data_IF_094317401658
#
_entry.id   IF_094317401658
#
_cell.length_a   1.000
_cell.length_b   1.000
_cell.length_c   1.000
_cell.angle_alpha   90.00
_cell.angle_beta   90.00
_cell.angle_gamma   90.00
#
_symmetry.space_group_name_H-M   'P 1'
#
loop_
_entity.id
_entity.type
_entity.pdbx_description
1 polymer ?
#
# COMPACT_ATOMS: atom_id res chain seq x y z
N UNK A 1 -2.82 4.58 23.15
CA UNK A 1 -4.32 3.65 23.03
C UNK A 1 -5.40 4.57 22.26
N UNK A 2 -5.97 5.22 23.27
CA UNK A 2 -7.42 5.21 22.66
C UNK A 2 -7.12 6.49 21.46
N UNK A 3 -6.65 7.28 20.75
CA UNK A 3 -6.23 7.85 19.53
C UNK A 3 -6.35 6.88 18.20
N UNK A 4 -5.25 5.46 18.17
CA UNK A 4 -5.39 4.72 17.29
C UNK A 4 -6.81 3.79 16.85
N UNK A 5 -7.37 3.36 18.06
CA UNK A 5 -8.66 2.85 17.70
C UNK A 5 -9.88 3.88 17.54
N UNK A 6 -9.89 4.85 17.72
CA UNK A 6 -10.78 5.97 17.47
C UNK A 6 -10.69 5.94 15.70
N UNK A 7 -8.78 6.26 15.52
CA UNK A 7 -8.84 6.63 13.92
C UNK A 7 -9.32 5.37 12.99
N UNK A 8 -8.69 3.99 13.91
CA UNK A 8 -9.56 3.09 12.75
C UNK A 8 -11.12 2.12 12.76
N UNK A 9 -11.50 2.87 13.78
CA UNK A 9 -13.06 3.10 13.84
C UNK A 9 -13.82 3.88 12.83
N UNK A 10 -12.32 5.13 12.64
CA UNK A 10 -13.45 5.96 11.63
C UNK A 10 -13.09 5.60 10.02
N UNK A 11 -11.47 5.29 10.09
CA UNK A 11 -11.14 4.12 8.66
C UNK A 11 -12.33 3.37 8.24
N UNK A 12 -12.94 2.23 9.30
CA UNK A 12 -13.70 1.18 9.19
C UNK A 12 -14.95 1.69 8.92
N UNK A 13 -15.75 2.98 9.59
CA UNK A 13 -17.08 3.84 9.29
C UNK A 13 -17.06 4.16 7.86
N UNK A 14 -15.81 4.21 7.39
CA UNK A 14 -15.59 4.92 6.19
C UNK A 14 -15.94 6.92 6.28
N UNK A 15 -15.67 7.36 7.54
CA UNK A 15 -16.10 8.75 7.30
C UNK A 15 -14.77 9.46 7.10
N UNK A 16 -14.63 10.05 6.00
CA UNK A 16 -13.54 10.64 5.73
C UNK A 16 -13.57 12.21 6.26
N UNK A 17 -14.61 12.82 6.66
CA UNK A 17 -14.19 14.01 7.50
C UNK A 17 -13.61 13.73 9.09
N UNK A 18 -14.36 12.61 9.67
CA UNK A 18 -13.61 11.93 10.83
C UNK A 18 -12.10 11.67 10.77
N UNK A 19 -11.43 11.23 9.78
CA UNK A 19 -10.34 10.60 9.65
C UNK A 19 -9.39 12.09 8.59
N UNK A 20 -10.03 12.77 8.38
CA UNK A 20 -9.49 13.92 7.45
C UNK A 20 -9.10 15.37 8.61
N UNK A 21 -10.08 15.26 10.26
CA UNK A 21 -9.98 16.05 11.11
C UNK A 21 -9.44 15.13 12.22
N UNK A 22 -8.79 13.99 12.58
CA UNK A 22 -8.22 13.46 13.47
C UNK A 22 -6.86 13.71 12.64
N UNK A 23 -6.32 13.26 11.83
CA UNK A 23 -5.21 13.95 10.58
C UNK A 23 -4.59 15.07 10.84
N UNK A 24 -5.36 15.77 10.52
CA UNK A 24 -5.32 17.38 10.84
C UNK A 24 -4.98 17.69 12.29
N UNK A 25 -5.33 17.22 13.42
CA UNK A 25 -5.21 17.62 14.49
C UNK A 25 -3.93 16.44 15.55
N UNK A 26 -3.41 15.58 14.45
CA UNK A 26 -2.45 14.82 14.72
C UNK A 26 -2.01 14.36 13.59
N UNK A 27 -0.97 15.11 12.58
CA UNK A 27 -0.34 14.59 11.42
C UNK A 27 0.24 13.02 11.74
N UNK A 28 1.22 12.76 12.73
CA UNK A 28 1.92 11.79 13.30
C UNK A 28 0.82 10.45 13.39
N UNK A 29 -0.04 10.36 13.42
CA UNK A 29 -1.00 9.44 13.21
C UNK A 29 -1.06 8.44 11.72
N UNK A 30 -0.51 9.32 11.18
CA UNK A 30 -0.43 8.28 9.82
C UNK A 30 0.70 7.14 9.37
N UNK A 31 1.05 7.23 10.53
CA UNK A 31 2.68 6.62 10.29
C UNK A 31 2.65 5.48 11.59
N UNK A 32 1.40 5.56 12.78
CA UNK A 32 1.48 5.20 13.71
C UNK A 32 0.63 3.34 13.52
N UNK A 33 1.19 2.47 13.65
CA UNK A 33 0.53 0.89 13.07
C UNK A 33 -0.55 0.48 14.64
N UNK A 34 -1.95 0.26 14.14
CA UNK A 34 -2.41 -0.29 14.54
C UNK A 34 -1.95 -1.25 15.92
N UNK A 35 -2.54 -0.95 17.28
CA UNK A 35 -2.32 -2.10 18.84
C UNK A 35 -2.85 -3.40 18.03
N UNK A 36 -2.26 -3.99 17.01
CA UNK A 36 -3.13 -5.52 16.37
C UNK A 36 -1.99 -6.70 15.82
N UNK A 37 -2.07 -7.51 15.77
CA UNK A 37 -1.63 -8.37 15.65
C UNK A 37 -0.58 -8.31 14.19
N UNK A 38 -1.76 -7.71 13.87
CA UNK A 38 -1.13 -7.70 11.89
C UNK A 38 -0.74 -6.07 11.87
N UNK A 39 -0.12 -5.21 12.96
CA UNK A 39 0.61 -3.93 13.21
C UNK A 39 0.22 -3.20 11.61
N UNK A 40 -0.72 -2.64 10.82
CA UNK A 40 -1.05 -1.97 9.71
C UNK A 40 -1.24 -0.56 10.13
N UNK A 41 -0.50 0.38 9.45
CA UNK A 41 -0.64 1.40 9.28
C UNK A 41 -1.90 1.92 8.90
N UNK A 42 -2.66 3.40 9.18
CA UNK A 42 -4.06 3.80 8.83
C UNK A 42 -4.39 3.01 7.25
N UNK A 43 -2.93 3.64 6.27
CA UNK A 43 -3.59 3.86 5.05
C UNK A 43 -3.54 2.31 4.23
N UNK A 44 -2.95 1.31 4.99
CA UNK A 44 -3.39 -0.35 4.84
C UNK A 44 -4.45 -1.00 5.45
N UNK A 45 -5.00 0.07 6.50
CA UNK A 45 -6.07 -0.65 6.72
C UNK A 45 -7.43 -0.41 5.73
N UNK A 46 -7.15 0.85 5.26
CA UNK A 46 -7.77 1.55 4.45
C UNK A 46 -8.28 1.03 3.01
N UNK A 47 -6.91 0.91 2.32
CA UNK A 47 -6.89 -0.10 1.58
C UNK A 47 -7.75 -1.27 1.59
N UNK A 48 -7.92 -1.91 2.64
CA UNK A 48 -7.88 -3.52 3.25
C UNK A 48 -9.39 -3.54 3.04
N UNK A 49 -10.03 -2.64 3.41
CA UNK A 49 -11.89 -2.19 3.40
C UNK A 49 -11.70 -1.92 2.26
N UNK A 50 -10.71 -1.76 1.05
CA UNK A 50 -11.59 -1.18 -0.28
C UNK A 50 -12.15 0.50 -0.11
N UNK A 51 -11.81 1.24 1.17
CA UNK A 51 -12.17 2.96 1.23
C UNK A 51 -11.17 3.27 0.00
N UNK A 52 -11.61 3.78 -0.87
CA UNK A 52 -10.38 4.31 -2.10
C UNK A 52 -10.09 6.03 -1.37
N UNK A 53 -11.33 6.82 -1.79
CA UNK A 53 -11.18 7.79 -0.96
C UNK A 53 -10.36 7.90 0.56
N UNK A 54 -10.30 7.21 1.46
CA UNK A 54 -9.54 7.43 2.62
C UNK A 54 -8.35 6.42 2.01
N UNK A 55 -8.15 5.82 1.41
CA UNK A 55 -7.02 5.46 0.64
C UNK A 55 -5.98 6.37 0.62
N UNK A 56 -6.74 7.26 -1.02
CA UNK A 56 -5.68 7.88 -1.32
C UNK A 56 -5.73 9.06 -0.31
N UNK A 57 -6.27 9.95 0.43
CA UNK A 57 -6.08 10.90 1.36
C UNK A 57 -4.83 10.40 2.69
N UNK A 58 -5.27 8.64 2.83
CA UNK A 58 -3.91 8.90 3.89
C UNK A 58 -2.65 8.64 3.34
N UNK A 59 -2.42 7.93 2.03
CA UNK A 59 -1.34 7.49 0.84
C UNK A 59 -0.40 9.06 1.01
N UNK A 60 -1.27 10.04 0.45
CA UNK A 60 -1.00 11.49 0.65
C UNK A 60 -0.52 12.18 1.50
N UNK A 61 -0.50 11.64 2.73
CA UNK A 61 -0.65 11.87 4.18
C UNK A 61 0.92 11.33 4.49
N UNK A 62 0.90 9.91 4.37
CA UNK A 62 2.21 9.13 4.98
C UNK A 62 3.30 9.16 4.36
N UNK A 63 3.86 9.39 5.34
CA UNK A 63 5.95 9.88 5.21
C UNK A 63 6.25 8.29 3.74
N UNK A 64 6.59 8.67 2.93
CA UNK A 64 6.97 7.62 2.07
C UNK A 64 8.27 6.59 2.62
N UNK A 65 8.67 6.88 3.58
CA UNK A 65 9.49 5.90 4.86
C UNK A 65 8.82 5.28 5.01
N UNK A 66 8.05 5.09 5.39
CA UNK A 66 6.98 4.00 6.44
C UNK A 66 6.31 3.07 5.24
N UNK A 67 6.67 3.04 3.64
CA UNK A 67 6.79 2.07 2.48
C UNK A 67 7.77 1.48 2.20
N UNK A 68 9.39 2.26 2.87
CA UNK A 68 10.82 1.85 1.86
C UNK A 68 11.30 0.41 2.44
N UNK A 69 10.85 -0.09 3.19
CA UNK A 69 10.97 -1.26 4.35
C UNK A 69 10.43 -2.39 3.89
N UNK A 70 9.80 -2.63 3.28
CA UNK A 70 9.59 -3.80 2.17
C UNK A 70 7.54 -4.26 2.66
N UNK A 71 7.81 -4.06 4.14
CA UNK A 71 6.53 -5.06 4.92
C UNK A 71 5.13 -4.21 4.59
N UNK A 72 5.25 -3.11 4.89
CA UNK A 72 4.15 -2.20 4.91
C UNK A 72 4.04 -1.94 3.53
N UNK A 73 4.89 -2.13 2.27
CA UNK A 73 4.96 -1.55 1.01
C UNK A 73 3.61 -2.27 -0.07
N UNK A 74 4.64 -3.83 0.68
CA UNK A 74 3.82 -4.82 -0.15
C UNK A 74 2.62 -5.09 0.42
N UNK A 75 2.52 -4.73 1.14
CA UNK A 75 0.81 -4.70 1.96
C UNK A 75 0.05 -4.04 1.05
N UNK A 76 0.16 -2.71 1.51
CA UNK A 76 -0.56 -1.63 0.53
C UNK A 76 -0.40 -1.93 -0.78
N UNK A 77 0.46 -2.49 -1.32
CA UNK A 77 0.53 -2.66 -3.19
C UNK A 77 -0.44 -3.81 -3.41
N UNK A 78 -0.07 -4.97 -2.40
CA UNK A 78 -1.53 -6.38 -2.49
C UNK A 78 -2.61 -5.67 -2.35
N UNK A 79 -3.08 -4.48 -1.02
CA UNK A 79 -4.25 -4.25 -0.36
C UNK A 79 -5.12 -3.02 -1.68
N UNK A 80 -3.64 -2.04 -2.50
CA UNK A 80 -4.30 -1.21 -3.40
C UNK A 80 -5.02 -2.27 -5.07
N UNK A 81 -4.12 -3.53 -4.94
CA UNK A 81 -4.49 -4.39 -6.54
C UNK A 81 -5.91 -4.65 -6.03
N UNK A 82 -6.11 -5.71 -5.07
CA UNK A 82 -7.40 -6.03 -4.67
C UNK A 82 -8.47 -5.02 -4.85
N UNK A 83 -8.17 -3.85 -4.36
CA UNK A 83 -9.44 -2.73 -3.83
C UNK A 83 -9.33 -2.26 -5.10
N UNK A 84 -8.81 -2.47 -6.81
CA UNK A 84 -8.73 -2.08 -8.11
C UNK A 84 -8.49 -0.30 -7.57
N UNK A 85 -7.53 -0.03 -6.90
CA UNK A 85 -6.22 1.30 -6.74
C UNK A 85 -5.04 1.23 -7.44
N UNK A 86 -5.17 1.15 -8.42
CA UNK A 86 -4.44 1.43 -10.02
C UNK A 86 -3.16 2.12 -9.66
N UNK A 87 -3.59 3.57 -9.55
CA UNK A 87 -3.69 5.12 -8.94
C UNK A 87 -2.47 4.89 -8.36
N UNK A 88 -2.70 4.14 -6.69
CA UNK A 88 -1.42 3.90 -5.97
C UNK A 88 -0.76 3.08 -6.20
N UNK A 89 -1.23 1.62 -6.77
CA UNK A 89 -0.36 0.71 -6.77
C UNK A 89 0.61 0.52 -7.91
N UNK A 90 0.66 1.48 -9.10
CA UNK A 90 1.47 2.23 -9.73
C UNK A 90 2.21 2.84 -9.01
N UNK A 91 2.17 3.87 -8.48
CA UNK A 91 3.35 4.81 -7.91
C UNK A 91 3.80 4.24 -6.83
N UNK A 92 3.31 3.21 -6.17
CA UNK A 92 4.43 2.37 -5.29
C UNK A 92 5.00 1.71 -5.89
N UNK A 93 5.19 0.62 -6.96
CA UNK A 93 6.04 0.10 -7.98
C UNK A 93 6.80 0.96 -8.85
N UNK A 94 6.38 2.12 -8.90
CA UNK A 94 7.70 3.53 -9.78
C UNK A 94 8.06 3.99 -8.75
N UNK A 95 8.00 3.74 -7.27
CA UNK A 95 8.85 4.52 -6.59
C UNK A 95 9.97 3.26 -5.82
N UNK A 96 9.32 2.22 -5.74
CA UNK A 96 9.87 1.08 -4.95
C UNK A 96 9.41 -0.19 -5.83
N UNK A 97 10.62 -0.48 -6.72
CA UNK A 97 10.63 -1.70 -7.47
C UNK A 97 10.77 -3.40 -7.03
N UNK A 98 11.66 -2.90 -5.44
CA UNK A 98 11.72 -3.78 -5.23
C UNK A 98 10.40 -4.64 -4.27
N UNK A 99 9.56 -3.77 -3.88
CA UNK A 99 8.15 -4.62 -3.24
C UNK A 99 7.52 -5.76 -4.10
N UNK A 100 7.58 -5.19 -4.94
CA UNK A 100 7.43 -6.39 -6.22
C UNK A 100 7.45 -7.79 -5.93
N UNK A 101 8.81 -7.82 -5.36
CA UNK A 101 9.51 -9.25 -5.48
C UNK A 101 9.43 -9.47 -3.41
N UNK A 102 8.65 -8.76 -2.67
CA UNK A 102 8.85 -8.59 -1.48
C UNK A 102 7.58 -9.07 -0.95
N UNK A 103 8.12 -10.56 0.03
CA UNK A 103 6.80 -11.53 0.55
C UNK A 103 6.90 -10.89 1.82
N UNK A 104 5.18 -10.57 1.64
CA UNK A 104 4.29 -10.74 3.30
C UNK A 104 3.79 -11.83 3.48
N UNK A 105 3.98 -12.45 4.98
CA UNK A 105 3.16 -14.00 4.31
C UNK A 105 3.11 -14.95 3.48
N UNK A 106 2.28 -15.33 3.07
CA UNK A 106 1.98 -16.35 1.79
C UNK A 106 1.67 -15.72 0.27
N UNK A 107 1.92 -14.32 0.28
CA UNK A 107 1.18 -13.93 -0.92
C UNK A 107 2.01 -12.56 -0.85
N UNK A 108 2.55 -13.01 -2.57
CA UNK A 108 3.37 -12.12 -3.31
C UNK A 108 2.66 -10.87 -4.11
N UNK A 109 2.57 -9.86 -4.25
CA UNK A 109 1.96 -8.71 -5.00
C UNK A 109 1.60 -9.38 -6.23
N UNK A 110 2.64 -9.88 -7.26
CA UNK A 110 2.79 -10.23 -7.93
C UNK A 110 1.64 -11.87 -8.66
N UNK A 111 1.64 -12.58 -7.16
CA UNK A 111 0.84 -13.86 -7.23
C UNK A 111 -1.13 -13.29 -6.99
N UNK A 112 -0.77 -12.50 -6.11
CA UNK A 112 -2.43 -11.53 -6.54
C UNK A 112 -2.85 -11.40 -7.55
N UNK A 113 -2.21 -10.17 -8.09
CA UNK A 113 -2.41 -9.84 -9.68
C UNK A 113 -2.49 -11.18 -10.69
N UNK A 114 -2.40 -11.97 -10.42
CA UNK A 114 -1.56 -13.41 -11.39
C UNK A 114 -3.29 -13.94 -10.95
N UNK A 115 -3.56 -13.78 -9.80
CA UNK A 115 -4.95 -14.45 -9.25
C UNK A 115 -6.19 -13.98 -9.47
N UNK A 116 -6.11 -12.40 -9.84
CA UNK A 116 -6.84 -11.42 -9.65
C UNK A 116 -8.00 -11.94 -10.98
N UNK A 117 -8.35 -12.82 -11.65
CA UNK A 117 -8.86 -13.50 -12.62
C UNK A 117 -9.88 -12.42 -13.35
N UNK A 118 -10.28 -11.47 -12.37
CA UNK A 118 -11.84 -10.40 -12.95
C UNK A 118 -11.16 -9.27 -13.19
N UNK A 119 -9.77 -8.95 -13.01
CA UNK A 119 -9.21 -7.19 -13.11
C UNK A 119 -9.45 -6.94 -14.41
N UNK A 120 -9.89 -6.18 -15.22
CA UNK A 120 -9.61 -5.40 -17.11
C UNK A 120 -8.10 -5.59 -17.13
N UNK A 121 -8.01 -6.34 -17.98
CA UNK A 121 -6.16 -6.46 -18.23
C UNK A 121 -5.60 -4.92 -18.96
N UNK A 122 -6.60 -3.71 -19.31
CA UNK A 122 -6.40 -2.60 -19.73
C UNK A 122 -6.23 -2.00 -18.46
N UNK A 123 -6.58 -1.86 -17.66
CA UNK A 123 -6.30 -1.10 -15.96
C UNK A 123 -5.50 -1.83 -15.47
N UNK A 124 -5.04 -2.81 -15.34
CA UNK A 124 -4.23 -3.42 -14.28
C UNK A 124 -2.70 -3.62 -15.36
N UNK A 125 -2.66 -2.80 -17.20
CA UNK A 125 -1.66 -3.31 -18.23
C UNK A 125 -0.58 -2.73 -17.57
N UNK A 126 -0.32 -1.45 -16.92
CA UNK A 126 0.73 -0.07 -16.75
C UNK A 126 1.56 -1.10 -15.75
N UNK A 127 1.18 -1.53 -14.31
CA UNK A 127 1.06 -2.30 -13.23
C UNK A 127 1.57 -3.64 -13.49
N UNK A 128 1.09 -4.42 -14.38
CA UNK A 128 1.63 -5.62 -15.27
C UNK A 128 3.24 -5.31 -15.71
N UNK A 129 2.69 -4.25 -16.66
CA UNK A 129 4.56 -4.09 -17.53
C UNK A 129 5.47 -3.20 -16.37
N UNK A 130 4.59 -2.74 -15.58
CA UNK A 130 6.04 -2.34 -14.58
C UNK A 130 6.56 -3.10 -14.16
N UNK A 131 5.84 -4.20 -13.47
CA UNK A 131 6.31 -5.78 -12.54
C UNK A 131 6.98 -6.56 -13.53
N UNK A 132 6.89 -6.42 -14.69
CA UNK A 132 7.37 -7.43 -15.62
C UNK A 132 8.46 -6.83 -16.48
N UNK A 133 8.72 -5.57 -16.80
CA UNK A 133 9.65 -5.24 -16.90
C UNK A 133 11.27 -5.01 -15.81
N UNK A 134 10.51 -5.16 -14.42
CA UNK A 134 11.01 -5.28 -13.34
C UNK A 134 11.87 -7.02 -13.19
N UNK A 135 11.03 -7.96 -13.38
CA UNK A 135 11.28 -9.26 -13.20
C UNK A 135 11.84 -9.67 -14.45
N UNK A 136 11.91 -8.72 -15.60
CA UNK A 136 13.05 -9.42 -17.01
C UNK A 136 14.23 -8.91 -17.09
N UNK A 137 14.64 -7.92 -15.82
CA UNK A 137 15.64 -7.04 -15.98
C UNK A 137 16.21 -6.75 -14.62
N UNK A 138 16.31 -7.57 -13.69
CA UNK A 138 17.09 -7.17 -12.06
C UNK A 138 17.73 -6.91 -11.90
N UNK A 139 18.79 -6.76 -12.47
CA UNK A 139 20.11 -6.08 -12.32
C UNK A 139 20.87 -4.59 -13.47
N UNK A 140 20.63 -3.76 -13.50
CA UNK A 140 21.29 -2.63 -13.49
C UNK A 140 21.62 -1.42 -12.46
N UNK A 141 21.94 -2.04 -11.67
CA UNK A 141 22.32 -1.23 -10.14
C UNK A 141 23.47 -1.83 -9.65
N UNK A 142 24.43 -2.09 -9.53
CA UNK A 142 25.55 -2.06 -9.21
C UNK A 142 26.17 -3.21 -8.55
N UNK A 143 26.77 -3.42 -9.64
CA UNK A 143 28.02 -3.99 -8.99
C UNK A 143 29.18 -3.22 -8.83
N UNK A 144 29.27 -3.21 -7.30
CA UNK A 144 30.69 -2.53 -6.99
C UNK A 144 30.96 -2.60 -5.18
N UNK A 145 31.46 -3.86 -5.06
CA UNK A 145 32.13 -4.08 -4.52
C UNK A 145 33.76 -3.46 -3.96
N UNK A 146 33.45 -2.77 -2.84
CA UNK A 146 34.65 -2.15 -2.10
C UNK A 146 34.51 -2.84 -0.68
#
# INVERSE_FOLDING_TARGET
MVRQLALAGAVESEDYRMVECMIRKNKTLVSIPEDTVQRRIPVIAAANLGNNEVTCYLYSRTPLQDFEKGDQGAALLRDAIYAENFDIALDLIERFPSLAHTRRGYSYPLYTLAYAKDIPVRKSAGVLEAMDLQVLYPHSIGTSCY
#
